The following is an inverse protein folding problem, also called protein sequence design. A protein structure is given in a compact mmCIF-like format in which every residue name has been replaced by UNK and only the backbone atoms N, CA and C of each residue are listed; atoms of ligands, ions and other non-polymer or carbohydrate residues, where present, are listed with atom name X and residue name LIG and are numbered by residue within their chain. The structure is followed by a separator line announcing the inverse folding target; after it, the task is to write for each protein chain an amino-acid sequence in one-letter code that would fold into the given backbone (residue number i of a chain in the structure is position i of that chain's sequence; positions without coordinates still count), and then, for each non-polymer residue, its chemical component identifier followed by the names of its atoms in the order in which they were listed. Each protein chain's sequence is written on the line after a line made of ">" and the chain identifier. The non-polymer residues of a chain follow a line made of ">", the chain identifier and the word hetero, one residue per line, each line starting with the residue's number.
data_IF_856870538733
#
_entry.id   IF_856870538733
#
_cell.length_a   1.000
_cell.length_b   1.000
_cell.length_c   1.000
_cell.angle_alpha   90.00
_cell.angle_beta   90.00
_cell.angle_gamma   90.00
#
_symmetry.space_group_name_H-M   'P 1'
#
loop_
_entity.id
_entity.type
_entity.pdbx_description
1 polymer ?
#
# COMPACT_ATOMS: atom_id res chain seq x y z
N UNK A 1 -8.33 -16.05 -19.68
CA UNK A 1 -9.24 -16.42 -18.95
C UNK A 1 -10.06 -15.54 -18.18
N UNK A 2 -11.35 -14.86 -17.64
CA UNK A 2 -11.72 -13.70 -16.45
C UNK A 2 -10.95 -13.69 -15.34
N UNK A 3 -10.54 -12.34 -15.67
CA UNK A 3 -9.80 -12.20 -14.30
C UNK A 3 -10.68 -11.61 -12.71
N UNK A 4 -9.91 -11.82 -12.00
CA UNK A 4 -10.99 -11.46 -10.39
C UNK A 4 -11.14 -9.82 -10.56
N UNK A 5 -12.31 -8.67 -10.25
CA UNK A 5 -12.56 -7.76 -10.36
C UNK A 5 -12.12 -7.28 -8.99
N UNK A 6 -10.88 -6.70 -8.43
CA UNK A 6 -10.35 -6.33 -7.42
C UNK A 6 -9.97 -5.12 -7.65
N UNK A 7 -11.28 -4.32 -6.23
CA UNK A 7 -11.19 -2.83 -6.04
C UNK A 7 -10.55 -2.14 -5.16
N UNK A 8 -10.14 -2.93 -3.97
CA UNK A 8 -8.82 -2.57 -3.01
C UNK A 8 -8.64 -3.63 -1.95
N UNK A 9 -7.92 -3.25 -1.00
CA UNK A 9 -7.85 -4.26 -0.06
C UNK A 9 -9.11 -3.51 1.28
N UNK A 10 -10.32 -4.61 1.35
CA UNK A 10 -11.33 -4.12 2.46
C UNK A 10 -10.91 -4.10 3.70
N UNK A 11 -9.82 -4.94 4.23
CA UNK A 11 -9.20 -4.96 5.53
C UNK A 11 -7.92 -5.45 6.10
N UNK A 12 -7.64 -5.62 6.89
CA UNK A 12 -6.19 -5.92 7.46
C UNK A 12 -6.87 -6.66 8.92
N UNK A 13 -6.08 -8.11 8.94
CA UNK A 13 -6.87 -8.86 10.10
C UNK A 13 -4.84 -8.85 11.20
N UNK A 14 -5.16 -8.47 12.24
CA UNK A 14 -4.25 -8.59 13.07
C UNK A 14 -4.46 -9.56 14.33
N UNK A 15 -3.41 -9.73 15.08
CA UNK A 15 -3.61 -10.84 16.23
C UNK A 15 -2.68 -9.40 17.23
N UNK A 16 -3.26 -9.96 18.60
CA UNK A 16 -3.08 -8.89 19.15
C UNK A 16 -3.46 -9.74 21.09
N UNK A 17 -2.28 -9.63 21.56
CA UNK A 17 -2.48 -10.26 23.00
C UNK A 17 -2.61 -9.73 23.69
N UNK A 18 -3.25 -8.36 24.24
CA UNK A 18 -3.87 -7.78 25.20
C UNK A 18 -4.72 -6.79 24.09
N UNK A 19 -5.89 -6.76 24.43
CA UNK A 19 -7.11 -6.17 23.30
C UNK A 19 -7.41 -4.60 24.16
N UNK A 20 -7.23 -4.87 25.38
CA UNK A 20 -7.37 -3.45 26.13
C UNK A 20 -6.49 -2.44 25.74
N UNK A 21 -5.12 -3.36 25.52
CA UNK A 21 -3.67 -2.18 25.22
C UNK A 21 -3.78 -1.60 24.16
N UNK A 22 -4.37 -2.85 22.82
CA UNK A 22 -4.44 -2.69 21.41
C UNK A 22 -5.42 -1.50 21.19
N UNK A 23 -6.25 -1.54 21.94
CA UNK A 23 -7.69 -0.35 21.87
C UNK A 23 -7.02 0.95 22.60
N UNK A 24 -6.58 0.83 23.61
CA UNK A 24 -6.10 1.61 24.21
C UNK A 24 -4.79 2.53 22.88
N UNK A 25 -4.21 1.97 22.23
CA UNK A 25 -3.55 2.26 20.63
C UNK A 25 -4.29 2.85 19.87
N UNK A 26 -5.34 2.03 19.32
CA UNK A 26 -5.82 1.87 17.76
C UNK A 26 -7.05 2.61 18.10
N UNK A 27 -7.65 2.99 18.82
CA UNK A 27 -8.69 4.09 19.50
C UNK A 27 -7.86 5.28 19.88
N UNK A 28 -7.38 4.83 21.55
CA UNK A 28 -6.64 5.83 22.11
C UNK A 28 -5.80 7.07 21.57
N UNK A 29 -4.79 6.33 20.38
CA UNK A 29 -3.99 7.01 19.90
C UNK A 29 -3.94 7.10 18.29
N UNK A 30 -4.43 6.33 17.34
CA UNK A 30 -4.73 6.80 16.53
C UNK A 30 -6.32 7.29 15.77
N UNK A 31 -6.79 7.34 17.16
CA UNK A 31 -8.58 7.79 16.28
C UNK A 31 -9.87 6.63 15.71
N UNK A 32 -8.65 5.29 15.34
CA UNK A 32 -10.15 5.00 14.98
C UNK A 32 -10.97 4.67 15.53
N UNK A 33 -12.38 3.99 14.90
CA UNK A 33 -13.96 3.88 15.82
C UNK A 33 -14.07 2.71 15.94
N UNK A 34 -14.90 2.07 17.27
CA UNK A 34 -15.10 0.70 16.93
C UNK A 34 -16.19 0.61 15.78
N UNK A 35 -16.38 -0.72 15.32
CA UNK A 35 -17.67 -1.09 14.23
C UNK A 35 -18.78 -1.05 15.66
N UNK A 36 -20.03 -0.99 14.84
CA UNK A 36 -21.04 -0.25 15.45
C UNK A 36 -21.90 -2.12 15.94
N UNK A 37 -21.42 -3.13 15.02
CA UNK A 37 -22.02 -4.67 15.54
C UNK A 37 -21.00 -5.66 15.73
N UNK A 38 -19.33 -5.60 15.13
CA UNK A 38 -18.92 -6.40 15.32
C UNK A 38 -17.54 -5.47 15.87
N UNK A 39 -17.55 -6.38 17.49
CA UNK A 39 -16.41 -5.06 18.39
C UNK A 39 -15.09 -6.12 17.92
N UNK A 40 -14.80 -6.82 17.16
CA UNK A 40 -13.27 -7.05 16.82
C UNK A 40 -13.04 -6.55 15.61
N UNK A 41 -13.69 -4.97 15.01
CA UNK A 41 -13.47 -4.61 13.73
C UNK A 41 -13.39 -3.08 14.24
N UNK A 42 -12.51 -2.25 13.79
CA UNK A 42 -12.12 -0.67 13.92
C UNK A 42 -12.32 -0.34 12.18
N UNK A 43 -13.04 0.70 12.66
CA UNK A 43 -13.30 1.47 10.81
C UNK A 43 -12.36 2.71 11.16
N UNK A 44 -11.52 2.63 9.78
CA UNK A 44 -10.32 3.90 9.31
C UNK A 44 -11.45 4.56 8.61
N UNK A 45 -12.27 4.39 7.49
CA UNK A 45 -12.75 5.45 6.56
C UNK A 45 -13.87 4.34 6.12
N UNK A 46 -14.88 4.94 5.11
CA UNK A 46 -16.05 4.48 4.78
C UNK A 46 -16.27 3.22 4.57
N UNK A 47 -15.10 2.78 3.93
CA UNK A 47 -14.54 2.00 2.54
C UNK A 47 -13.64 0.65 3.22
N UNK A 48 -12.64 0.96 4.59
CA UNK A 48 -11.54 0.09 4.87
C UNK A 48 -11.74 -0.16 7.06
N UNK A 49 -11.66 -1.43 7.26
CA UNK A 49 -11.50 -1.84 8.25
C UNK A 49 -10.18 -2.41 8.91
N UNK A 50 -10.01 -2.53 10.33
CA UNK A 50 -9.12 -2.79 10.99
C UNK A 50 -9.69 -4.12 11.74
N UNK A 51 -9.07 -5.74 11.47
CA UNK A 51 -9.72 -6.47 12.40
C UNK A 51 -8.70 -7.39 13.22
N UNK A 52 -9.14 -7.18 14.28
CA UNK A 52 -8.66 -6.88 15.84
C UNK A 52 -8.78 -8.88 16.28
N UNK A 53 -8.11 -9.39 16.32
CA UNK A 53 -7.99 -10.73 16.88
C UNK A 53 -7.51 -11.01 18.41
N UNK A 54 -7.94 -11.06 19.34
CA UNK A 54 -7.58 -10.93 20.71
C UNK A 54 -7.24 -12.64 20.83
N UNK A 55 -5.72 -12.81 20.84
CA UNK A 55 -5.50 -14.61 21.19
C UNK A 55 -5.01 -14.25 22.23
N UNK A 56 -4.80 -14.36 23.72
CA UNK A 56 -4.35 -14.26 24.91
C UNK A 56 -3.41 -15.52 24.98
N UNK A 57 -2.45 -15.45 26.10
CA UNK A 57 -1.23 -16.06 26.53
C UNK A 57 -0.33 -16.90 25.01
N UNK A 58 -0.89 -16.03 24.03
CA UNK A 58 0.14 -16.33 22.90
C UNK A 58 1.74 -16.06 23.08
N UNK A 59 2.88 -16.54 23.39
CA UNK A 59 4.38 -15.81 23.67
C UNK A 59 4.59 -14.34 22.60
N UNK A 60 4.81 -13.20 22.90
CA UNK A 60 5.11 -12.18 22.22
C UNK A 60 5.86 -12.99 21.41
N UNK A 61 5.22 -12.25 19.88
CA UNK A 61 5.69 -13.20 18.98
C UNK A 61 7.20 -12.28 18.08
N UNK A 62 7.82 -12.16 19.28
CA UNK A 62 9.28 -11.48 18.95
C UNK A 62 10.17 -12.50 18.66
N UNK A 63 9.88 -13.88 18.05
CA UNK A 63 10.49 -14.53 17.59
C UNK A 63 10.33 -14.69 15.56
N UNK A 64 9.50 -14.21 15.32
CA UNK A 64 9.43 -14.64 14.01
C UNK A 64 10.33 -13.65 13.07
N UNK A 65 11.50 -13.93 12.20
CA UNK A 65 12.01 -13.56 11.68
C UNK A 65 11.53 -12.46 10.61
N UNK A 66 10.13 -12.33 10.09
CA UNK A 66 9.29 -11.33 9.30
C UNK A 66 9.24 -10.32 9.94
N UNK A 67 8.90 -10.11 11.72
CA UNK A 67 8.38 -9.04 12.03
C UNK A 67 8.72 -7.53 11.49
N UNK A 68 10.36 -7.80 11.44
CA UNK A 68 10.88 -6.44 10.95
C UNK A 68 10.11 -5.62 9.64
N UNK A 69 9.86 -6.59 8.74
CA UNK A 69 9.26 -6.35 7.48
C UNK A 69 7.30 -6.62 7.34
N UNK A 70 7.10 -7.46 8.57
CA UNK A 70 5.83 -8.00 8.30
C UNK A 70 5.30 -6.32 8.92
N UNK A 71 4.46 -5.89 8.22
CA UNK A 71 3.70 -4.35 8.05
C UNK A 71 2.04 -4.20 7.41
N UNK A 72 1.34 -3.32 7.88
CA UNK A 72 0.47 -3.20 6.93
C UNK A 72 0.94 -1.17 6.84
N UNK A 73 0.33 -0.79 5.71
CA UNK A 73 0.15 0.78 5.58
C UNK A 73 -0.71 1.46 5.43
N UNK A 74 -0.68 2.50 5.96
CA UNK A 74 -2.05 3.68 6.07
C UNK A 74 -1.84 4.75 5.50
N UNK A 75 -2.17 5.18 4.31
CA UNK A 75 -2.46 6.26 3.67
C UNK A 75 -2.73 7.36 4.83
N UNK A 76 -2.25 8.48 5.21
CA UNK A 76 -2.65 9.63 5.87
C UNK A 76 -2.27 10.91 4.50
N UNK A 77 -2.76 12.51 5.19
CA UNK A 77 -2.99 13.23 4.25
C UNK A 77 -1.82 14.32 5.26
N UNK A 78 -1.11 14.05 6.47
CA UNK A 78 -0.40 14.41 7.00
C UNK A 78 0.72 13.35 8.05
N UNK A 79 2.14 13.26 7.35
CA UNK A 79 2.67 12.67 8.40
C UNK A 79 3.42 13.38 9.16
N UNK A 80 3.62 14.87 9.24
CA UNK A 80 3.84 15.54 10.88
C UNK A 80 3.14 15.35 11.39
N UNK A 81 1.67 15.47 11.34
CA UNK A 81 0.96 15.20 12.30
C UNK A 81 0.60 14.06 12.75
N UNK A 82 0.76 12.82 12.22
CA UNK A 82 1.11 12.27 12.76
C UNK A 82 2.26 11.92 13.61
N UNK A 83 3.53 11.86 13.08
CA UNK A 83 4.65 11.98 14.52
C UNK A 83 4.37 12.81 15.61
N UNK A 84 3.52 13.85 15.60
CA UNK A 84 2.85 14.73 16.48
C UNK A 84 2.58 13.82 17.60
N UNK A 85 1.46 13.34 17.20
CA UNK A 85 0.28 12.10 17.94
C UNK A 85 0.98 11.52 18.71
N UNK A 86 1.94 10.52 17.49
CA UNK A 86 2.87 9.36 18.07
C UNK A 86 3.31 9.92 19.13
N UNK A 87 4.30 10.88 18.68
CA UNK A 87 5.27 11.80 20.19
C UNK A 87 4.49 11.81 20.96
N UNK A 88 2.86 12.58 21.44
CA UNK A 88 2.84 12.88 22.24
C UNK A 88 2.03 12.03 23.22
N UNK A 89 1.74 10.80 22.83
CA UNK A 89 0.98 9.51 23.33
C UNK A 89 2.60 8.74 23.41
N UNK A 90 3.64 9.47 23.75
CA UNK A 90 4.85 8.45 24.41
C UNK A 90 5.18 7.06 23.23
N UNK A 91 4.38 7.36 21.88
CA UNK A 91 5.02 6.22 21.47
C UNK A 91 6.44 6.30 20.70
N UNK A 92 7.21 5.01 19.82
CA UNK A 92 8.62 5.12 19.50
C UNK A 92 8.52 5.34 17.96
N UNK A 93 7.97 6.33 16.99
CA UNK A 93 7.69 6.25 16.08
C UNK A 93 9.50 6.52 15.17
N UNK A 94 9.49 6.11 14.30
CA UNK A 94 11.29 5.65 13.37
C UNK A 94 11.03 5.92 11.79
N UNK A 95 11.65 6.66 11.31
CA UNK A 95 12.19 5.95 9.65
C UNK A 95 12.80 4.53 9.61
N UNK A 96 12.57 4.13 7.81
CA UNK A 96 13.51 2.99 8.25
C UNK A 96 14.20 3.40 6.44
N UNK A 97 15.86 2.86 6.56
CA UNK A 97 16.57 2.15 5.37
C UNK A 97 15.84 1.09 4.44
N UNK A 98 16.60 1.28 3.14
CA UNK A 98 16.40 0.32 2.04
C UNK A 98 17.41 -1.26 2.90
N UNK A 99 18.11 -1.16 4.24
CA UNK A 99 18.47 -1.97 4.63
C UNK A 99 17.72 -2.47 6.02
N UNK A 100 17.23 -1.62 6.06
CA UNK A 100 16.18 -2.29 7.51
C UNK A 100 16.03 -1.19 8.79
N UNK A 101 17.46 -0.47 8.36
CA UNK A 101 17.66 0.29 9.45
C UNK A 101 16.75 1.16 10.39
N UNK A 102 16.44 1.55 11.95
CA UNK A 102 15.71 1.94 12.04
C UNK A 102 16.41 3.32 12.54
N UNK A 103 15.61 4.30 12.24
CA UNK A 103 15.64 6.19 12.76
C UNK A 103 14.97 6.20 13.44
N UNK A 104 14.84 6.34 14.99
CA UNK A 104 14.12 6.58 15.95
C UNK A 104 13.81 8.33 15.83
N UNK A 105 12.69 8.89 15.04
CA UNK A 105 12.12 10.30 16.01
C UNK A 105 11.68 10.64 17.08
N UNK A 106 12.39 11.73 17.48
CA UNK A 106 12.36 12.18 18.86
C UNK A 106 11.58 13.64 19.33
N UNK A 107 11.61 14.88 18.36
CA UNK A 107 11.17 15.54 18.24
C UNK A 107 9.91 15.80 17.22
N UNK A 108 8.94 16.25 17.48
CA UNK A 108 7.94 16.75 16.03
C UNK A 108 8.13 17.48 14.84
N UNK A 109 8.99 18.01 15.16
CA UNK A 109 10.06 18.97 13.87
C UNK A 109 11.04 17.85 13.34
N UNK A 110 11.48 16.66 13.52
CA UNK A 110 12.24 15.54 12.49
C UNK A 110 12.44 15.92 11.63
N UNK A 111 13.33 15.71 10.66
CA UNK A 111 13.01 15.75 9.42
C UNK A 111 12.25 13.99 9.19
N UNK A 112 11.43 14.33 8.20
CA UNK A 112 10.61 13.08 7.62
C UNK A 112 11.38 12.90 6.55
N UNK A 113 12.38 12.73 6.05
CA UNK A 113 13.27 12.43 4.76
C UNK A 113 14.53 11.47 5.06
N UNK A 114 14.49 10.39 6.01
CA UNK A 114 15.65 9.67 6.24
C UNK A 114 14.68 8.25 4.97
N UNK A 115 15.43 7.48 5.27
CA UNK A 115 15.19 6.26 4.09
C UNK A 115 14.36 6.36 3.54
N UNK A 116 13.05 5.27 3.65
CA UNK A 116 11.77 5.57 2.58
C UNK A 116 10.94 6.78 2.32
N UNK A 117 11.35 7.49 3.48
CA UNK A 117 10.65 9.00 3.69
C UNK A 117 9.38 8.60 4.78
N UNK A 118 9.11 7.60 4.92
CA UNK A 118 7.55 7.35 5.73
C UNK A 118 8.00 6.88 7.28
N UNK A 119 6.78 6.94 7.83
CA UNK A 119 6.86 6.57 9.23
C UNK A 119 6.61 5.43 9.59
N UNK A 120 7.09 4.82 10.84
CA UNK A 120 6.66 3.68 11.13
C UNK A 120 6.56 4.06 12.98
N UNK A 121 5.74 3.07 13.16
CA UNK A 121 5.16 2.75 14.66
C UNK A 121 5.07 0.96 14.89
N UNK A 122 5.46 0.79 15.92
CA UNK A 122 4.74 -0.70 16.11
C UNK A 122 3.85 -0.77 17.69
N UNK A 123 2.72 -1.37 17.52
CA UNK A 123 1.93 -1.41 18.18
C UNK A 123 2.41 -1.94 20.00
N UNK A 124 1.27 -2.32 20.96
CA UNK A 124 2.32 -2.90 22.13
C UNK A 124 2.23 -4.59 22.34
N UNK A 125 1.81 -4.79 20.42
CA UNK A 125 2.33 -6.49 20.54
C UNK A 125 3.37 -6.33 19.23
N UNK A 126 4.34 -5.41 19.32
CA UNK A 126 5.08 -4.88 18.28
C UNK A 126 5.02 -5.51 16.30
N UNK A 127 3.58 -5.13 16.19
CA UNK A 127 2.70 -5.09 15.24
C UNK A 127 3.88 -3.94 14.23
N UNK A 128 3.85 -3.85 13.10
CA UNK A 128 4.72 -3.08 12.14
C UNK A 128 3.66 -2.33 11.46
N UNK A 129 3.34 -0.93 12.08
CA UNK A 129 2.50 0.12 11.05
C UNK A 129 3.27 1.25 10.54
N UNK A 130 3.14 1.23 8.98
CA UNK A 130 3.89 2.55 7.96
C UNK A 130 2.71 3.44 7.75
N UNK A 131 3.25 4.66 8.15
CA UNK A 131 2.30 5.80 7.64
C UNK A 131 3.30 6.07 6.41
N UNK A 132 2.22 6.13 5.03
CA UNK A 132 2.46 7.14 4.07
C UNK A 132 1.62 8.09 4.09
N UNK A 133 2.43 9.47 3.54
CA UNK A 133 1.39 10.68 2.87
C UNK A 133 2.07 10.59 1.45
N UNK A 134 1.50 10.70 0.12
CA UNK A 134 1.40 10.59 -1.18
C UNK A 134 1.75 12.38 -1.55
N UNK A 135 3.16 12.22 -2.87
CA UNK A 135 4.19 12.98 -3.23
C UNK A 135 5.22 12.98 -1.80
N UNK A 136 5.45 12.52 -0.99
CA UNK A 136 6.79 12.28 -0.07
C UNK A 136 7.36 11.06 -0.40
N UNK A 137 8.79 11.07 -0.26
CA UNK A 137 9.77 9.93 0.34
C UNK A 137 9.85 8.66 -1.58
N UNK A 138 9.54 7.97 -0.69
CA UNK A 138 9.54 6.47 -2.31
C UNK A 138 8.02 6.73 -2.83
N UNK A 139 7.25 7.46 -2.18
CA UNK A 139 6.15 7.73 -2.94
C UNK A 139 6.08 8.94 -3.31
N UNK A 140 6.89 9.91 -4.07
CA UNK A 140 6.84 10.55 -4.36
C UNK A 140 6.73 11.00 -5.88
N UNK A 141 6.68 9.56 -6.40
CA UNK A 141 6.08 9.74 -7.78
C UNK A 141 4.88 8.64 -8.30
N UNK A 142 4.11 9.18 -8.62
CA UNK A 142 2.61 8.51 -8.79
C UNK A 142 3.03 7.18 -9.05
N UNK A 143 2.33 5.85 -8.06
CA UNK A 143 1.83 4.94 -8.51
C UNK A 143 1.07 4.57 -9.31
N UNK A 144 -0.08 5.29 -9.79
CA UNK A 144 -1.11 5.02 -10.72
C UNK A 144 0.07 4.15 -11.94
N UNK A 145 -0.81 3.57 -12.93
CA UNK A 145 -0.10 3.02 -14.28
C UNK A 145 -0.68 4.87 -14.98
N UNK A 146 0.32 4.86 -16.21
CA UNK A 146 -0.13 5.83 -16.79
C UNK A 146 -1.35 5.17 -17.63
N UNK A 147 -2.28 5.22 -17.74
CA UNK A 147 -3.36 4.88 -18.62
C UNK A 147 -2.84 5.80 -20.43
N UNK A 148 -1.60 4.78 -20.95
CA UNK A 148 -1.91 5.36 -22.56
C UNK A 148 -2.88 4.62 -23.39
N UNK A 149 -3.66 6.20 -23.36
CA UNK A 149 -4.33 6.21 -24.49
C UNK A 149 -4.06 5.75 -25.55
N UNK A 150 -3.97 4.49 -26.35
CA UNK A 150 -4.15 4.12 -27.43
C UNK A 150 -5.35 4.45 -28.26
N UNK A 151 -5.20 5.78 -28.79
CA UNK A 151 -5.97 6.35 -29.80
C UNK A 151 -6.00 5.40 -31.34
N UNK A 152 -6.81 4.33 -31.28
CA UNK A 152 -7.00 3.37 -32.52
C UNK A 152 -7.68 4.18 -33.37
N UNK A 153 -6.75 4.48 -34.47
CA UNK A 153 -6.73 4.89 -35.71
C UNK A 153 -7.68 4.73 -36.53
N UNK A 154 -8.85 5.32 -36.66
CA UNK A 154 -10.16 4.61 -37.68
C UNK A 154 -9.92 5.10 -38.71
N UNK A 155 -8.49 4.64 -39.44
CA UNK A 155 -8.57 4.77 -41.02
C UNK A 155 -7.95 3.71 -41.26
N UNK A 156 -8.51 2.70 -42.17
CA UNK A 156 -7.67 1.31 -43.20
C UNK A 156 -9.21 0.81 -43.49
N UNK A 157 -10.18 1.22 -43.89
CA UNK A 157 -11.21 0.41 -45.13
C UNK A 157 -11.79 1.28 -45.98
N UNK A 158 -10.95 2.11 -47.06
CA UNK A 158 -11.00 1.70 -48.53
C UNK A 158 -10.13 1.39 -49.36
N UNK A 159 -10.49 -0.23 -50.08
CA UNK A 159 -11.64 -0.29 -51.49
C UNK A 159 -10.57 0.18 -52.33
N UNK A 160 -10.36 -1.01 -53.20
CA UNK A 160 -10.03 -0.81 -54.49
C UNK A 160 -10.31 -2.24 -55.10
N UNK A 161 -11.41 -2.33 -55.80
CA UNK A 161 -11.71 -3.33 -56.66
C UNK A 161 -10.89 -2.97 -57.58
N UNK A 162 -10.30 -3.87 -58.49
CA UNK A 162 -9.61 -3.68 -60.09
C UNK A 162 -9.30 -4.51 -60.85
N UNK A 163 -10.07 -5.62 -60.83
CA UNK A 163 -9.55 -6.37 -61.97
C UNK A 163 -9.20 -6.16 -63.19
N UNK A 164 -7.72 -7.01 -63.46
CA UNK A 164 -7.82 -7.37 -65.17
C UNK A 164 -6.48 -8.41 -65.21
N UNK A 165 -6.56 -9.26 -65.80
CA UNK A 165 -5.83 -10.35 -66.56
C UNK A 165 -4.97 -10.56 -67.56
N UNK A 166 -4.14 -11.15 -67.33
CA UNK A 166 -2.58 -11.60 -68.44
C UNK A 166 -1.84 -12.56 -67.72
N UNK A 167 -2.45 -13.48 -68.10
CA UNK A 167 -1.56 -14.73 -68.51
C UNK A 167 -0.43 -14.84 -69.42
N UNK A 168 0.86 -14.93 -70.11
CA UNK A 168 1.01 -15.27 -71.28
C UNK A 168 2.66 -15.49 -71.14
N UNK A 169 3.12 -17.16 -71.21
CA UNK A 169 4.03 -18.12 -71.26
C UNK A 169 5.30 -17.11 -72.10
N UNK A 170 6.61 -17.39 -72.07
CA UNK A 170 7.73 -17.87 -73.27
C UNK A 170 8.80 -17.83 -72.43
N UNK A 171 9.52 -18.46 -72.18
CA UNK A 171 10.88 -19.93 -72.76
C UNK A 171 12.00 -18.51 -73.09
N UNK A 172 12.91 -18.78 -72.63
CA UNK A 172 14.28 -19.09 -73.33
C UNK A 172 15.42 -18.45 -73.42
N UNK A 173 16.51 -18.03 -72.99
CA UNK A 173 17.98 -18.82 -72.85
C UNK A 173 18.65 -18.16 -73.73
N UNK A 174 20.25 -18.04 -74.27
CA UNK A 174 21.20 -18.69 -73.35
C UNK A 174 22.23 -17.89 -72.74
N UNK A 175 23.08 -19.02 -71.50
CA UNK A 175 24.02 -18.50 -71.34
C UNK A 175 24.76 -19.82 -70.09
#
# INVERSE_FOLDING_TARGET
>A
MPNVDVISVHHVCLVVQDREAADAFYIGVLGFQPHHGVKSWLVLNDTSTLHLVAIPGTAPRNASPHRPIQHFALQVSNLANVLTILLQAGQKPFQMDGKMKEHFLVDPGDPLTFGTGTLFVRDPDGNLIEFIEEGKGLFSVEMRPRLEIVESNPDQSSGNHGSVEGFSSSLGAPG
#
